data_IF_158943739811
#
_entry.id   IF_158943739811
#
_cell.length_a   1.000
_cell.length_b   1.000
_cell.length_c   1.000
_cell.angle_alpha   90.00
_cell.angle_beta   90.00
_cell.angle_gamma   90.00
#
_symmetry.space_group_name_H-M   'P 1'
#
loop_
_entity.id
_entity.type
_entity.pdbx_description
1 polymer ?
#
# COMPACT_ATOMS: atom_id res chain seq x y z
N UNK A 1 -9.09 -20.05 2.91
CA UNK A 1 -8.25 -18.86 2.88
C UNK A 1 -7.60 -18.97 4.08
N UNK A 2 -5.87 -19.22 4.13
CA UNK A 2 -5.13 -19.08 5.08
C UNK A 2 -4.66 -18.19 5.31
N UNK A 3 -4.55 -17.61 6.99
CA UNK A 3 -4.29 -15.80 6.98
C UNK A 3 -2.44 -15.86 7.60
N UNK A 4 -1.89 -16.96 7.46
CA UNK A 4 -0.55 -17.05 7.99
C UNK A 4 0.39 -17.02 6.38
N UNK A 5 -0.07 -17.07 4.88
CA UNK A 5 0.21 -17.14 3.81
C UNK A 5 0.52 -15.77 3.56
N UNK A 6 1.24 -15.23 2.93
CA UNK A 6 1.68 -13.69 2.01
C UNK A 6 1.31 -13.78 0.80
N UNK A 7 0.78 -15.02 -0.06
CA UNK A 7 -0.08 -14.90 -1.18
C UNK A 7 -0.25 -16.34 -1.57
N UNK A 8 -1.62 -16.57 -1.70
CA UNK A 8 -2.86 -17.61 -2.19
C UNK A 8 -3.52 -17.37 -3.16
N UNK A 9 -4.00 -18.61 -3.69
CA UNK A 9 -4.79 -18.83 -4.86
C UNK A 9 -6.00 -19.16 -4.39
N UNK A 10 -6.95 -18.52 -4.48
CA UNK A 10 -8.36 -18.49 -4.28
C UNK A 10 -9.45 -18.39 -4.53
N UNK A 11 -10.40 -19.93 -4.98
CA UNK A 11 -11.01 -19.48 -5.94
C UNK A 11 -13.05 -18.81 -5.39
N UNK A 12 -12.75 -18.69 -4.00
CA UNK A 12 -13.72 -17.29 -3.32
C UNK A 12 -13.30 -16.84 -2.27
N UNK A 13 -13.44 -15.40 -2.56
CA UNK A 13 -13.20 -14.78 -1.23
C UNK A 13 -14.19 -13.82 -0.46
N UNK A 14 -14.91 -14.15 0.53
CA UNK A 14 -15.33 -13.16 1.20
C UNK A 14 -15.20 -12.38 1.79
N UNK A 15 -15.26 -10.55 1.24
CA UNK A 15 -14.44 -9.57 1.80
C UNK A 15 -14.57 -10.00 3.49
N UNK A 16 -15.19 -10.23 4.22
CA UNK A 16 -15.77 -10.79 5.95
C UNK A 16 -15.10 -11.17 6.32
N UNK A 17 -13.55 -11.70 5.11
CA UNK A 17 -12.59 -12.49 5.69
C UNK A 17 -11.10 -11.47 5.26
N UNK A 18 -10.99 -10.41 5.33
CA UNK A 18 -10.23 -9.34 5.12
C UNK A 18 -9.75 -9.19 6.12
N UNK A 19 -10.16 -9.31 7.68
CA UNK A 19 -9.36 -9.05 8.96
C UNK A 19 -8.89 -10.09 9.08
N UNK A 20 -8.94 -11.44 8.77
CA UNK A 20 -8.35 -12.37 9.46
C UNK A 20 -6.68 -12.51 8.97
N UNK A 21 -6.42 -11.87 7.77
CA UNK A 21 -5.09 -11.45 7.38
C UNK A 21 -4.82 -10.73 8.83
N UNK A 22 -3.30 -10.93 8.96
CA UNK A 22 -2.42 -10.10 10.34
C UNK A 22 -1.81 -8.60 9.49
N UNK A 23 -2.00 -8.50 8.18
CA UNK A 23 -1.40 -7.43 7.21
C UNK A 23 -2.65 -6.74 5.96
N UNK A 24 -2.53 -5.64 5.69
CA UNK A 24 -3.26 -5.02 4.63
C UNK A 24 -2.70 -5.62 3.46
N UNK A 25 -4.10 -6.38 2.71
CA UNK A 25 -3.90 -7.32 1.73
C UNK A 25 -4.47 -6.90 0.61
N UNK A 26 -4.16 -7.46 -0.76
CA UNK A 26 -4.83 -6.98 -2.22
C UNK A 26 -5.83 -8.58 -2.46
N UNK A 27 -6.58 -8.22 -2.95
CA UNK A 27 -7.64 -8.75 -3.92
C UNK A 27 -7.37 -8.70 -5.28
N UNK A 28 -6.88 -9.70 -5.90
CA UNK A 28 -6.69 -9.69 -7.15
C UNK A 28 -7.45 -10.71 -8.03
N UNK A 29 -8.89 -10.07 -8.77
CA UNK A 29 -9.84 -10.51 -9.21
C UNK A 29 -9.44 -10.72 -11.06
N UNK A 30 -8.76 -12.18 -11.01
CA UNK A 30 -8.31 -12.28 -12.40
C UNK A 30 -9.34 -12.19 -13.41
N UNK A 31 -10.50 -12.80 -13.62
CA UNK A 31 -11.79 -12.69 -14.43
C UNK A 31 -11.80 -11.72 -14.83
N UNK A 32 -11.91 -10.35 -13.83
CA UNK A 32 -12.03 -8.94 -14.29
C UNK A 32 -11.25 -8.04 -14.29
N UNK A 33 -9.84 -8.65 -13.99
CA UNK A 33 -8.74 -7.61 -14.32
C UNK A 33 -8.82 -6.63 -13.35
N UNK A 34 -9.01 -6.86 -12.36
CA UNK A 34 -9.53 -5.47 -11.34
C UNK A 34 -8.73 -6.30 -9.93
N UNK A 35 -7.83 -5.56 -9.43
CA UNK A 35 -7.49 -5.26 -7.81
C UNK A 35 -7.92 -4.48 -6.73
N UNK A 36 -8.20 -4.80 -5.57
CA UNK A 36 -9.43 -4.32 -4.55
C UNK A 36 -8.21 -4.32 -3.52
N UNK A 37 -7.63 -3.11 -2.99
CA UNK A 37 -6.58 -3.21 -1.93
C UNK A 37 -7.26 -2.04 -0.65
N UNK A 38 -7.32 -1.93 0.41
CA UNK A 38 -7.49 -0.87 0.95
C UNK A 38 -6.97 0.26 0.97
N UNK A 39 -7.22 1.30 0.42
CA UNK A 39 -6.27 2.54 -0.18
C UNK A 39 -6.48 3.38 1.56
N UNK A 40 -5.37 4.35 1.44
CA UNK A 40 -5.64 5.44 2.06
C UNK A 40 -5.88 5.31 3.91
N UNK A 41 -6.10 4.34 4.31
CA UNK A 41 -5.55 4.48 5.49
C UNK A 41 -4.16 3.68 6.15
N UNK A 42 -3.44 4.40 7.40
CA UNK A 42 -2.54 3.97 8.08
C UNK A 42 -2.56 2.51 8.65
N UNK A 43 -1.51 1.89 8.77
CA UNK A 43 -1.06 0.55 9.24
C UNK A 43 -1.38 0.70 10.29
N UNK A 44 -1.49 2.06 11.32
CA UNK A 44 -2.07 1.99 12.42
C UNK A 44 -3.85 1.78 12.65
N UNK A 45 -4.52 2.62 11.58
CA UNK A 45 -6.06 2.59 11.61
C UNK A 45 -6.59 1.23 10.63
N UNK A 46 -5.69 0.48 10.14
CA UNK A 46 -6.24 -1.12 9.97
C UNK A 46 -6.11 -2.06 11.22
N UNK A 47 -5.27 -1.46 12.13
CA UNK A 47 -5.12 -2.74 13.24
C UNK A 47 -6.53 -2.12 14.03
N UNK A 48 -6.67 -1.13 14.21
CA UNK A 48 -7.35 -0.04 15.00
C UNK A 48 -9.03 -1.19 14.27
N UNK A 49 -9.48 -1.07 13.43
CA UNK A 49 -10.69 -1.77 12.36
C UNK A 49 -10.08 -3.14 12.63
N UNK A 50 -9.32 -3.59 12.47
CA UNK A 50 -9.08 -5.16 12.84
C UNK A 50 -9.53 -5.75 14.21
N UNK A 51 -8.98 -4.95 14.83
CA UNK A 51 -9.12 -5.35 16.24
C UNK A 51 -10.90 -4.71 16.93
N UNK A 52 -11.20 -4.06 16.69
CA UNK A 52 -12.93 -3.69 16.95
C UNK A 52 -13.57 -4.65 15.81
N UNK A 53 -13.63 -5.40 14.41
CA UNK A 53 -13.95 -6.44 13.79
C UNK A 53 -13.71 -7.85 14.50
N UNK A 54 -12.87 -7.86 15.62
CA UNK A 54 -13.19 -8.98 16.24
C UNK A 54 -13.52 -9.02 17.60
N UNK A 55 -13.48 -7.82 17.95
CA UNK A 55 -14.38 -7.62 19.42
C UNK A 55 -15.99 -7.35 18.92
N UNK A 56 -16.65 -6.82 18.00
CA UNK A 56 -17.81 -7.11 17.71
C UNK A 56 -18.18 -8.36 17.29
N UNK A 57 -17.56 -9.51 16.77
CA UNK A 57 -17.45 -10.59 16.33
C UNK A 57 -17.78 -11.47 17.71
N UNK A 58 -16.82 -11.45 18.37
CA UNK A 58 -16.81 -11.79 19.50
C UNK A 58 -18.22 -11.34 21.15
N UNK A 59 -18.13 -10.19 20.63
CA UNK A 59 -19.91 -9.68 21.04
C UNK A 59 -20.92 -10.21 20.56
N UNK A 60 -20.91 -10.24 19.48
CA UNK A 60 -22.80 -10.89 18.85
C UNK A 60 -22.61 -12.48 19.53
N UNK A 61 -21.36 -13.23 19.41
CA UNK A 61 -21.21 -14.73 20.14
C UNK A 61 -21.76 -14.44 21.11
N UNK A 62 -21.53 -13.98 21.77
CA UNK A 62 -21.77 -13.83 23.48
C UNK A 62 -23.05 -13.05 23.97
N UNK A 63 -23.83 -12.68 22.78
CA UNK A 63 -25.29 -12.09 23.30
C UNK A 63 -24.82 -10.56 23.71
N UNK A 64 -23.85 -10.06 23.58
CA UNK A 64 -23.96 -8.57 24.45
C UNK A 64 -24.49 -7.69 23.70
N UNK A 65 -25.59 -7.12 24.21
CA UNK A 65 -26.72 -6.22 23.61
C UNK A 65 -26.04 -4.55 22.90
N UNK A 66 -24.78 -4.71 23.04
CA UNK A 66 -24.64 -3.14 22.84
C UNK A 66 -23.06 -3.02 22.00
N UNK A 67 -23.22 -3.73 20.62
CA UNK A 67 -21.78 -4.20 19.73
C UNK A 67 -21.88 -2.83 19.81
N UNK A 68 -20.20 -2.06 19.98
CA UNK A 68 -19.85 -0.77 19.95
C UNK A 68 -19.57 -0.42 18.56
N UNK A 69 -19.37 -1.04 18.05
CA UNK A 69 -18.64 -0.44 16.54
C UNK A 69 -18.83 -1.43 15.21
N UNK A 70 -19.97 -1.57 14.42
CA UNK A 70 -20.28 -2.40 12.81
C UNK A 70 -19.35 -1.77 12.43
N UNK A 71 -17.93 -2.75 11.95
CA UNK A 71 -17.27 -2.61 11.10
C UNK A 71 -17.32 -3.64 9.91
N UNK A 72 -17.63 -2.91 8.71
CA UNK A 72 -17.75 -3.41 7.39
C UNK A 72 -16.32 -3.45 6.22
N UNK A 73 -16.08 -4.85 6.26
CA UNK A 73 -14.40 -4.83 5.58
C UNK A 73 -14.71 -3.87 4.56
N UNK A 74 -15.15 -4.31 3.70
CA UNK A 74 -16.26 -3.53 2.43
C UNK A 74 -15.81 -2.61 2.03
N UNK A 75 -16.30 -1.82 3.32
CA UNK A 75 -16.53 -0.24 2.69
C UNK A 75 -15.02 0.46 3.33
N UNK A 76 -13.94 -0.63 3.01
CA UNK A 76 -12.65 -0.22 3.28
C UNK A 76 -11.79 -0.26 1.95
N UNK A 77 -12.35 -1.33 0.90
CA UNK A 77 -11.88 -1.85 -0.05
C UNK A 77 -12.26 -0.86 -1.20
N UNK A 78 -11.08 -0.92 -2.19
CA UNK A 78 -11.20 0.23 -2.98
C UNK A 78 -10.34 -0.45 -4.20
N UNK A 79 -10.76 -0.25 -5.64
CA UNK A 79 -10.11 -0.60 -6.56
C UNK A 79 -8.84 0.32 -6.51
N UNK A 80 -7.49 -0.24 -6.82
CA UNK A 80 -6.52 0.60 -6.87
C UNK A 80 -6.45 0.90 -8.41
N UNK A 81 -6.23 1.98 -8.88
CA UNK A 81 -5.66 2.40 -10.23
C UNK A 81 -4.11 1.97 -10.44
N UNK A 82 -4.19 1.75 -11.94
CA UNK A 82 -2.71 1.36 -12.27
C UNK A 82 -1.18 2.53 -11.17
N UNK A 83 -0.56 1.81 -11.10
CA UNK A 83 0.72 2.47 -10.60
C UNK A 83 1.64 2.55 -11.55
N UNK A 84 2.61 3.64 -12.24
CA UNK A 84 3.53 3.44 -13.23
C UNK A 84 5.02 3.13 -12.94
N UNK A 85 4.91 2.48 -11.63
CA UNK A 85 6.53 2.23 -11.29
C UNK A 85 6.81 1.19 -12.20
N UNK A 86 6.11 0.00 -12.27
CA UNK A 86 6.21 -1.28 -12.23
C UNK A 86 5.88 -1.48 -14.38
N UNK A 87 5.34 -0.41 -14.58
CA UNK A 87 4.48 -0.58 -16.06
C UNK A 87 5.62 -0.82 -17.29
N UNK A 88 6.13 -0.31 -17.04
CA UNK A 88 7.17 -0.41 -17.96
C UNK A 88 7.84 -1.43 -18.12
N UNK A 89 8.48 -1.81 -16.89
CA UNK A 89 9.16 -3.59 -16.59
C UNK A 89 8.10 -4.34 -16.79
N UNK A 90 6.87 -4.49 -16.49
CA UNK A 90 5.75 -5.23 -16.72
C UNK A 90 5.79 -5.81 -18.15
N UNK A 91 5.07 -4.62 -19.10
CA UNK A 91 5.41 -4.79 -20.32
C UNK A 91 6.63 -5.37 -20.80
N UNK A 92 7.73 -5.36 -20.62
CA UNK A 92 9.12 -5.63 -21.11
C UNK A 92 9.40 -6.82 -21.03
N UNK A 93 8.93 -7.50 -19.77
CA UNK A 93 8.87 -8.91 -19.16
C UNK A 93 7.86 -9.56 -20.24
N UNK A 94 6.74 -9.37 -20.01
CA UNK A 94 5.26 -10.11 -20.11
C UNK A 94 5.79 -9.95 -22.15
N UNK A 95 6.22 -8.97 -22.78
CA UNK A 95 6.75 -9.21 -24.48
C UNK A 95 8.12 -10.08 -24.63
N UNK A 96 8.84 -10.28 -22.96
CA UNK A 96 10.19 -11.53 -23.18
C UNK A 96 9.50 -13.02 -22.91
N UNK A 97 8.61 -13.21 -21.89
CA UNK A 97 7.78 -14.32 -22.06
C UNK A 97 6.88 -14.80 -23.34
N UNK A 98 6.09 -13.85 -23.85
CA UNK A 98 5.05 -14.02 -25.01
C UNK A 98 6.49 -14.07 -26.18
N UNK A 99 7.22 -14.16 -26.23
CA UNK A 99 8.70 -14.33 -27.20
C UNK A 99 9.19 -15.38 -26.93
N UNK A 100 8.88 -16.34 -25.92
CA UNK A 100 9.93 -17.51 -25.47
C UNK A 100 11.07 -17.20 -25.13
N UNK A 101 11.32 -16.02 -24.14
CA UNK A 101 12.40 -16.11 -23.37
C UNK A 101 12.55 -15.56 -22.21
N UNK A 102 11.95 -16.65 -21.80
CA UNK A 102 11.43 -16.85 -20.11
C UNK A 102 12.93 -16.65 -19.49
N UNK A 103 14.12 -17.55 -19.73
CA UNK A 103 15.39 -17.20 -19.13
C UNK A 103 15.39 -15.62 -18.90
N UNK A 104 15.34 -14.88 -20.01
CA UNK A 104 15.93 -13.64 -19.97
C UNK A 104 14.95 -12.92 -19.09
N UNK A 105 13.54 -13.30 -19.22
CA UNK A 105 12.17 -12.43 -18.31
C UNK A 105 12.73 -12.77 -16.98
N UNK A 106 12.90 -13.90 -16.41
CA UNK A 106 13.66 -14.19 -14.82
C UNK A 106 14.81 -13.82 -14.91
N UNK A 107 15.49 -13.73 -15.46
CA UNK A 107 16.81 -12.73 -14.95
C UNK A 107 16.34 -11.31 -15.02
N UNK A 108 15.85 -10.52 -15.43
CA UNK A 108 15.22 -9.22 -15.39
C UNK A 108 14.31 -8.88 -13.54
N UNK A 109 13.81 -10.26 -14.19
CA UNK A 109 12.93 -10.06 -12.69
C UNK A 109 13.82 -9.94 -11.38
N UNK A 110 14.73 -10.62 -11.58
CA UNK A 110 15.41 -10.81 -10.19
C UNK A 110 16.25 -9.85 -10.25
N UNK A 111 16.95 -9.17 -11.05
CA UNK A 111 17.49 -7.78 -11.27
C UNK A 111 16.63 -6.40 -10.66
N UNK A 112 15.71 -6.70 -10.81
CA UNK A 112 14.98 -5.73 -10.81
C UNK A 112 14.57 -5.77 -8.98
N UNK A 113 14.33 -6.89 -8.73
CA UNK A 113 14.00 -7.85 -7.31
C UNK A 113 15.23 -6.92 -6.61
N UNK A 114 16.44 -7.18 -6.73
CA UNK A 114 17.23 -6.58 -6.25
C UNK A 114 17.53 -5.17 -5.87
N UNK A 115 17.27 -4.69 -7.34
CA UNK A 115 17.47 -2.47 -7.20
C UNK A 115 16.39 -2.54 -6.52
N UNK A 116 15.22 -2.98 -6.35
CA UNK A 116 14.27 -2.52 -5.38
C UNK A 116 14.42 -2.46 -3.93
N UNK A 117 14.94 -3.90 -3.88
CA UNK A 117 15.68 -4.05 -2.37
C UNK A 117 16.72 -3.08 -1.99
N UNK A 118 17.69 -2.91 -2.55
CA UNK A 118 18.44 -1.86 -2.89
C UNK A 118 18.08 -0.63 -2.39
N UNK A 119 16.93 -0.09 -3.10
CA UNK A 119 16.71 1.33 -3.54
C UNK A 119 15.86 1.44 -1.94
N UNK A 120 15.21 0.63 -1.28
CA UNK A 120 14.49 -0.11 -0.19
C UNK A 120 15.19 0.72 0.87
N UNK A 121 16.35 -0.14 1.09
CA UNK A 121 17.46 -0.05 2.34
C UNK A 121 18.18 1.59 2.07
N UNK A 122 18.28 1.80 0.92
CA UNK A 122 18.98 3.41 0.61
C UNK A 122 18.10 4.13 1.02
N UNK A 123 16.71 4.28 1.25
CA UNK A 123 15.64 4.97 1.46
C UNK A 123 15.87 4.74 3.12
N UNK A 124 15.80 3.60 3.57
CA UNK A 124 15.47 3.71 5.33
C UNK A 124 16.77 4.75 5.96
N UNK A 125 18.17 3.75 5.01
CA UNK A 125 19.20 4.54 5.43
C UNK A 125 19.03 6.39 5.73
N UNK A 126 18.17 7.13 4.12
CA UNK A 126 18.34 8.30 4.36
C UNK A 126 17.61 8.93 5.68
N UNK A 127 16.04 8.08 5.94
CA UNK A 127 15.00 8.12 6.86
C UNK A 127 15.67 8.10 8.34
N UNK A 128 16.79 7.01 8.39
CA UNK A 128 17.34 7.49 10.08
C UNK A 128 18.64 8.24 9.91
N UNK A 129 18.87 8.54 9.13
CA UNK A 129 19.93 9.85 9.18
C UNK A 129 19.60 11.13 9.20
N UNK A 130 17.83 11.35 8.50
CA UNK A 130 17.54 12.84 8.68
C UNK A 130 16.85 13.12 10.07
N UNK A 131 18.05 14.40 10.16
CA UNK A 131 17.56 15.03 11.31
C UNK A 131 16.27 15.94 10.98
N UNK A 132 15.26 15.55 10.49
CA UNK A 132 14.23 16.59 10.05
C UNK A 132 12.90 15.14 10.84
N UNK A 133 12.20 15.77 11.55
CA UNK A 133 10.91 15.11 12.17
C UNK A 133 10.24 14.79 10.66
N UNK A 134 9.21 13.40 11.59
CA UNK A 134 8.58 13.01 10.49
C UNK A 134 7.04 13.99 10.05
N UNK A 135 7.14 14.05 8.73
CA UNK A 135 6.37 14.61 8.40
C UNK A 135 6.31 15.64 7.14
N UNK A 136 5.66 16.58 6.59
CA UNK A 136 5.73 16.84 5.30
C UNK A 136 6.78 17.42 4.66
N UNK A 137 7.86 18.15 5.65
CA UNK A 137 9.13 18.86 5.37
C UNK A 137 10.02 17.51 5.15
N UNK A 138 9.72 16.50 5.96
CA UNK A 138 10.98 15.38 5.66
C UNK A 138 10.57 14.48 4.68
N UNK A 139 9.09 14.43 4.29
CA UNK A 139 8.94 13.71 3.07
C UNK A 139 9.57 14.47 2.13
N UNK A 140 9.48 15.94 1.55
CA UNK A 140 9.68 17.14 0.61
C UNK A 140 11.41 16.82 0.34
N UNK A 141 11.82 16.77 1.81
CA UNK A 141 13.36 16.60 1.86
C UNK A 141 13.64 15.74 1.51
N UNK A 142 13.19 14.29 1.72
CA UNK A 142 14.14 12.97 0.64
C UNK A 142 13.21 12.87 -0.47
N UNK A 143 12.32 13.49 -1.14
CA UNK A 143 12.06 13.32 -2.20
C UNK A 143 13.09 14.45 -3.10
N UNK A 144 13.35 15.08 -2.63
CA UNK A 144 14.98 16.50 -3.86
C UNK A 144 16.45 15.71 -3.35
N UNK A 145 15.89 14.56 -2.74
CA UNK A 145 17.78 13.92 -2.48
C UNK A 145 17.22 12.21 -3.06
N UNK A 146 16.69 12.13 -2.67
CA UNK A 146 16.45 10.15 -3.48
C UNK A 146 15.93 10.32 -5.03
N UNK A 147 15.29 11.69 -5.39
CA UNK A 147 14.77 11.54 -6.38
C UNK A 147 13.65 11.11 -6.72
N UNK A 148 12.89 10.40 -5.51
CA UNK A 148 11.51 9.42 -5.44
C UNK A 148 10.59 10.08 -5.73
N UNK A 149 9.34 9.67 -6.41
CA UNK A 149 8.28 10.02 -6.05
C UNK A 149 7.66 9.72 -4.80
N UNK A 150 6.50 10.37 -4.28
CA UNK A 150 5.91 9.64 -2.65
C UNK A 150 5.02 8.39 -3.03
N UNK A 151 4.52 8.02 -4.15
CA UNK A 151 4.03 6.64 -4.59
C UNK A 151 4.91 5.59 -4.43
N UNK A 152 6.88 5.78 -5.01
CA UNK A 152 7.74 4.59 -5.02
C UNK A 152 8.33 4.86 -3.47
N UNK A 153 8.45 6.05 -2.88
CA UNK A 153 8.94 6.00 -1.35
C UNK A 153 7.89 5.03 -0.57
N UNK A 154 6.36 5.04 -0.80
CA UNK A 154 5.43 4.63 -0.11
C UNK A 154 5.72 2.53 -0.40
N UNK A 155 5.58 2.29 -1.43
CA UNK A 155 6.13 0.83 -1.97
C UNK A 155 7.51 0.48 -1.21
N UNK A 156 8.98 1.02 -1.67
CA UNK A 156 9.94 0.70 -1.07
C UNK A 156 9.92 0.88 0.35
N UNK A 157 9.65 1.79 1.35
CA UNK A 157 9.42 1.72 2.71
C UNK A 157 8.96 -0.08 2.82
N UNK A 158 7.34 0.12 2.87
CA UNK A 158 6.80 -1.43 2.90
C UNK A 158 7.60 -2.61 2.36
N UNK A 159 8.59 -2.31 1.57
CA UNK A 159 9.74 -3.56 1.50
C UNK A 159 10.31 -3.85 2.82
N UNK A 160 10.42 -2.64 3.76
CA UNK A 160 11.24 -3.24 4.78
C UNK A 160 10.41 -3.00 6.14
N UNK A 161 8.80 -3.35 6.25
CA UNK A 161 8.58 -3.41 6.85
C UNK A 161 8.40 -4.12 8.07
N UNK A 162 8.76 -5.20 8.08
CA UNK A 162 9.13 -6.67 8.64
C UNK A 162 10.49 -6.30 9.95
N UNK A 163 11.77 -5.69 9.28
CA UNK A 163 12.68 -4.85 9.97
C UNK A 163 12.45 -4.19 10.68
N UNK A 164 12.05 -2.79 10.33
CA UNK A 164 11.69 -1.58 10.91
C UNK A 164 10.10 -1.19 11.21
N UNK A 165 9.36 -2.22 11.56
CA UNK A 165 7.44 -1.74 11.60
C UNK A 165 6.98 -0.15 12.27
N UNK A 166 7.93 0.02 13.16
CA UNK A 166 7.92 1.32 14.22
C UNK A 166 8.12 2.14 13.03
N UNK A 167 9.18 2.18 12.53
CA UNK A 167 9.57 3.67 11.45
C UNK A 167 8.72 3.61 10.06
N UNK A 168 8.49 2.76 9.70
CA UNK A 168 7.61 2.28 8.46
C UNK A 168 6.20 2.95 8.65
N UNK A 169 5.68 2.34 10.12
CA UNK A 169 4.22 3.11 10.14
C UNK A 169 4.46 4.42 10.06
N UNK A 170 5.43 4.97 10.78
CA UNK A 170 5.61 6.35 10.50
C UNK A 170 5.74 7.30 9.94
N UNK A 171 6.53 6.83 8.83
CA UNK A 171 6.87 7.23 7.56
C UNK A 171 6.05 7.05 7.08
N UNK A 172 5.15 6.01 6.63
CA UNK A 172 3.81 5.78 5.67
C UNK A 172 3.01 6.97 6.05
N UNK A 173 3.08 7.18 7.66
CA UNK A 173 1.05 8.26 8.03
C UNK A 173 2.16 9.58 7.51
N UNK A 174 3.48 9.93 7.34
CA UNK A 174 4.30 11.35 6.86
C UNK A 174 3.93 11.13 5.53
N UNK A 175 3.69 10.57 4.36
CA UNK A 175 3.85 10.31 3.26
C UNK A 175 2.29 10.63 2.59
N UNK A 176 1.10 9.79 3.72
CA UNK A 176 0.13 9.78 3.06
C UNK A 176 -0.55 11.03 3.59
N UNK A 177 -0.06 11.89 4.60
CA UNK A 177 -0.90 13.28 4.85
C UNK A 177 -0.07 14.01 3.81
N UNK A 178 1.58 14.09 3.51
CA UNK A 178 1.58 14.62 2.44
C UNK A 178 0.81 14.72 1.09
N UNK A 179 0.72 13.40 0.66
CA UNK A 179 -0.20 13.59 -0.54
C UNK A 179 -1.27 13.56 -0.78
N UNK A 180 -1.79 13.94 0.38
CA UNK A 180 -3.06 13.74 1.11
C UNK A 180 -3.34 16.01 0.68
N UNK A 181 -1.76 16.49 1.01
CA UNK A 181 -1.93 18.36 0.95
C UNK A 181 -1.98 18.50 -0.33
N UNK A 182 -0.52 17.52 -0.99
CA UNK A 182 -0.55 17.68 -2.33
C UNK A 182 -2.60 17.80 -2.94
N UNK A 183 -3.33 16.66 -3.08
CA UNK A 183 -4.03 16.26 -3.30
C UNK A 183 -5.56 17.51 -3.47
N UNK A 184 -5.33 17.90 -1.95
CA UNK A 184 -5.92 19.64 -2.05
C UNK A 184 -5.72 20.79 -2.23
N UNK A 185 -4.38 20.92 -2.84
CA UNK A 185 -3.91 22.05 -2.81
C UNK A 185 -3.91 21.82 -4.75
N UNK A 186 -4.00 20.76 -5.40
CA UNK A 186 -4.51 20.29 -6.85
C UNK A 186 -5.74 21.31 -6.68
N UNK A 187 -6.71 20.43 -6.09
CA UNK A 187 -8.00 20.35 -6.38
C UNK A 187 -8.71 21.44 -5.91
N UNK A 188 -7.67 22.36 -4.86
CA UNK A 188 -8.09 23.68 -4.79
C UNK A 188 -7.64 25.02 -5.69
N UNK A 189 -6.23 24.55 -6.48
CA UNK A 189 -5.90 25.55 -7.91
C UNK A 189 -6.60 25.03 -8.62
N UNK A 190 -7.41 23.82 -9.03
CA UNK A 190 -8.31 23.46 -9.96
C UNK A 190 -9.64 23.87 -10.31
N UNK A 191 -10.05 24.10 -9.09
CA UNK A 191 -11.30 24.83 -9.16
C UNK A 191 -10.74 26.37 -9.24
N UNK A 192 -9.96 27.07 -8.33
CA UNK A 192 -10.10 28.37 -9.22
C UNK A 192 -9.69 28.57 -10.18
N UNK A 193 -9.14 27.91 -11.24
CA UNK A 193 -9.22 28.05 -12.74
C UNK A 193 -9.81 27.74 -13.40
N UNK A 194 -11.36 27.26 -12.88
CA UNK A 194 -12.33 26.61 -13.64
C UNK A 194 -13.50 27.46 -13.23
N UNK A 195 -13.84 28.52 -11.84
CA UNK A 195 -14.13 29.41 -11.70
C UNK A 195 -13.69 31.40 -12.16
N UNK A 196 -12.81 30.95 -13.16
CA UNK A 196 -11.90 32.25 -13.50
C UNK A 196 -12.10 32.08 -14.92
N UNK A 197 -13.05 30.90 -15.87
CA UNK A 197 -13.35 30.42 -17.16
C UNK A 197 -14.84 31.35 -17.29
#
# INVERSE_FOLDING_TARGET
VNPFFTLQFVTKFEPSEYFFFPSPSCYVKCGESTVYAIKGITLTNYFTSRAAYFIDSVSKRLNVKNSIYPINPISFMTQLESCYLFEAFSFVITKLISNEYEDQALFILNQLSVFTRVRAIDLLREIMESALPFGHRMVEHLKKTSGLDKSDMLVLINMVRVENPHLVALFTSSLLCSMRHDARISSTFGNKMIGMM
#
